data_IF_458846760563
#
_entry.id   IF_458846760563
#
_cell.length_a   1.000
_cell.length_b   1.000
_cell.length_c   1.000
_cell.angle_alpha   90.00
_cell.angle_beta   90.00
_cell.angle_gamma   90.00
#
_symmetry.space_group_name_H-M   'P 1'
#
loop_
_entity.id
_entity.type
_entity.pdbx_description
1 polymer ?
#
# COMPACT_ATOMS: atom_id res chain seq x y z
N UNK A 1 -1.75 23.95 13.35
CA UNK A 1 -2.45 24.74 14.43
C UNK A 1 -3.93 25.04 14.12
N UNK A 2 -4.23 25.07 12.20
CA UNK A 2 -5.32 25.79 11.84
C UNK A 2 -6.39 24.48 12.02
N UNK A 3 -6.11 23.67 11.34
CA UNK A 3 -7.02 22.37 11.87
C UNK A 3 -8.13 21.61 13.09
N UNK A 4 -6.75 21.91 13.99
CA UNK A 4 -7.98 21.71 15.40
C UNK A 4 -8.94 22.86 16.12
N UNK A 5 -8.58 23.85 15.79
CA UNK A 5 -9.90 24.95 15.46
C UNK A 5 -11.05 25.21 14.69
N UNK A 6 -10.74 24.46 13.60
CA UNK A 6 -11.76 23.99 12.42
C UNK A 6 -12.64 22.65 12.75
N UNK A 7 -12.36 21.92 13.25
CA UNK A 7 -12.27 20.57 14.02
C UNK A 7 -13.30 21.41 15.71
N UNK A 8 -12.53 22.13 16.42
CA UNK A 8 -13.76 22.56 17.13
C UNK A 8 -14.73 23.51 16.88
N UNK A 9 -14.56 23.84 16.22
CA UNK A 9 -15.95 24.82 15.23
C UNK A 9 -16.61 24.37 14.84
N UNK A 10 -16.52 22.88 13.98
CA UNK A 10 -17.38 21.99 12.99
C UNK A 10 -17.94 21.10 14.12
N UNK A 11 -17.60 20.98 15.38
CA UNK A 11 -17.71 20.02 16.85
C UNK A 11 -19.35 21.15 17.41
N UNK A 12 -18.79 21.99 17.59
CA UNK A 12 -19.99 23.42 18.07
C UNK A 12 -21.82 23.50 17.13
N UNK A 13 -21.27 23.05 15.77
CA UNK A 13 -22.45 22.93 15.17
C UNK A 13 -23.15 22.00 14.39
N UNK A 14 -22.11 21.18 14.44
CA UNK A 14 -22.37 19.55 14.16
C UNK A 14 -24.39 19.09 15.45
N UNK A 15 -25.22 18.44 14.57
CA UNK A 15 -25.69 17.91 15.44
C UNK A 15 -25.14 16.59 15.93
N UNK A 16 -25.51 15.92 17.41
CA UNK A 16 -25.21 15.09 18.01
C UNK A 16 -25.48 13.66 17.22
N UNK A 17 -26.06 13.20 16.60
CA UNK A 17 -26.35 12.22 15.40
C UNK A 17 -24.98 12.04 14.84
N UNK A 18 -24.03 13.37 14.04
CA UNK A 18 -23.30 13.20 13.35
C UNK A 18 -22.09 13.00 13.82
N UNK A 19 -21.76 13.67 15.41
CA UNK A 19 -21.23 13.62 16.24
C UNK A 19 -20.53 11.91 17.25
N UNK A 20 -21.88 11.71 17.05
CA UNK A 20 -21.43 9.86 17.10
C UNK A 20 -20.57 8.92 16.24
N UNK A 21 -21.23 8.98 14.94
CA UNK A 21 -20.62 8.74 13.63
C UNK A 21 -18.63 8.93 14.01
N UNK A 22 -18.43 10.18 13.89
CA UNK A 22 -16.97 10.17 14.23
C UNK A 22 -16.26 9.98 15.48
N UNK A 23 -17.24 9.91 16.53
CA UNK A 23 -16.37 9.45 18.06
C UNK A 23 -15.92 7.57 17.25
N UNK A 24 -16.80 6.58 16.56
CA UNK A 24 -16.67 5.20 16.25
C UNK A 24 -15.40 5.38 14.89
N UNK A 25 -15.37 6.13 14.24
CA UNK A 25 -14.44 6.37 13.17
C UNK A 25 -13.29 6.60 13.94
N UNK A 26 -13.15 7.66 14.96
CA UNK A 26 -12.00 8.00 16.01
C UNK A 26 -11.53 6.30 16.72
N UNK A 27 -12.32 5.88 17.29
CA UNK A 27 -11.98 4.39 18.18
C UNK A 27 -11.43 3.58 17.17
N UNK A 28 -11.93 3.34 15.79
CA UNK A 28 -11.11 2.43 14.77
C UNK A 28 -9.94 3.05 14.24
N UNK A 29 -9.88 4.31 13.71
CA UNK A 29 -8.35 5.02 13.89
C UNK A 29 -7.40 4.40 14.73
N UNK A 30 -7.68 4.79 16.00
CA UNK A 30 -7.38 4.89 17.05
C UNK A 30 -6.46 2.65 17.22
N UNK A 31 -7.62 2.22 17.16
CA UNK A 31 -7.35 0.33 17.01
C UNK A 31 -5.87 0.40 15.75
N UNK A 32 -6.47 0.78 14.52
CA UNK A 32 -5.42 0.77 13.20
C UNK A 32 -4.37 1.35 14.11
N UNK A 33 -4.50 2.30 14.10
CA UNK A 33 -2.88 3.18 14.90
C UNK A 33 -2.36 2.45 16.01
N UNK A 34 -2.71 1.84 16.83
CA UNK A 34 -2.13 0.69 17.65
C UNK A 34 -1.15 -0.40 16.97
N UNK A 35 -2.66 -1.46 16.05
CA UNK A 35 -2.03 -2.14 15.34
C UNK A 35 -0.21 -2.36 14.46
N UNK A 36 -0.69 -0.88 14.07
CA UNK A 36 0.47 -0.66 13.25
C UNK A 36 1.81 -0.29 13.78
N UNK A 37 1.47 -0.09 14.87
CA UNK A 37 2.63 0.48 15.75
C UNK A 37 2.84 -0.49 16.50
N UNK A 38 2.51 -2.03 16.76
CA UNK A 38 2.91 -2.99 17.20
C UNK A 38 3.25 -4.28 16.23
N UNK A 39 2.92 -4.07 14.63
CA UNK A 39 3.58 -4.38 13.64
C UNK A 39 4.57 -4.09 13.56
N UNK A 40 4.68 -2.40 13.52
CA UNK A 40 6.30 -1.67 13.27
C UNK A 40 7.08 -1.67 14.59
N UNK A 41 7.28 -2.39 15.64
CA UNK A 41 7.76 -3.03 16.92
C UNK A 41 8.34 -3.94 16.56
N UNK A 42 7.38 -5.06 16.41
CA UNK A 42 7.89 -6.50 15.73
C UNK A 42 9.35 -6.08 14.82
N UNK A 43 8.95 -6.05 13.78
CA UNK A 43 9.42 -5.74 12.74
C UNK A 43 10.87 -4.99 12.97
N UNK A 44 10.76 -4.07 13.68
CA UNK A 44 12.11 -3.48 14.68
C UNK A 44 12.90 -4.74 15.41
N UNK A 45 12.26 -5.39 16.19
CA UNK A 45 13.11 -5.53 16.99
C UNK A 45 13.87 -6.80 16.25
N UNK A 46 13.45 -7.09 14.71
CA UNK A 46 13.73 -8.11 13.66
C UNK A 46 14.93 -7.25 13.12
N UNK A 47 15.40 -6.33 13.22
CA UNK A 47 15.92 -5.16 12.72
C UNK A 47 15.53 -4.67 11.21
N UNK A 48 14.33 -4.90 10.59
CA UNK A 48 13.46 -4.06 9.45
C UNK A 48 12.70 -2.91 9.96
N UNK A 49 12.67 -2.05 8.74
CA UNK A 49 12.70 -0.95 9.44
C UNK A 49 11.95 0.11 8.24
N UNK A 50 10.65 -0.32 9.00
CA UNK A 50 9.51 -0.57 7.66
C UNK A 50 9.36 0.94 6.97
N UNK A 51 9.71 2.16 7.75
CA UNK A 51 9.89 3.21 7.01
C UNK A 51 10.60 3.28 6.28
N UNK A 52 11.96 2.47 6.31
CA UNK A 52 13.09 3.23 5.02
C UNK A 52 12.00 1.88 3.56
N UNK A 53 11.53 1.21 3.61
CA UNK A 53 10.39 0.21 2.59
C UNK A 53 9.57 1.77 2.24
N UNK A 54 8.53 1.69 3.19
CA UNK A 54 7.56 2.68 3.25
C UNK A 54 7.69 4.34 2.05
N UNK A 55 9.04 4.91 2.53
CA UNK A 55 9.64 5.85 1.91
C UNK A 55 10.25 5.44 0.34
N UNK A 56 10.38 4.75 -0.02
CA UNK A 56 10.41 4.23 -1.12
C UNK A 56 8.99 3.85 -2.42
N UNK A 57 7.96 3.78 -1.38
CA UNK A 57 6.28 3.51 -1.69
C UNK A 57 5.77 4.64 -1.76
N UNK A 58 6.33 5.99 -0.89
CA UNK A 58 5.54 6.96 -0.87
C UNK A 58 4.37 7.21 -0.17
N UNK A 59 4.40 5.98 1.12
CA UNK A 59 3.45 5.88 2.38
C UNK A 59 2.53 4.48 2.20
N UNK A 60 2.54 4.40 1.12
CA UNK A 60 1.80 2.90 0.00
C UNK A 60 1.98 1.60 0.89
N UNK A 61 1.68 1.38 2.15
CA UNK A 61 1.55 0.17 2.95
C UNK A 61 0.90 -1.32 2.54
N UNK A 62 0.21 -1.02 1.52
CA UNK A 62 -0.04 -2.28 0.42
C UNK A 62 1.05 -2.96 -0.43
N UNK A 63 1.28 -1.67 -0.86
CA UNK A 63 2.59 -1.99 -1.78
C UNK A 63 3.84 -2.79 -1.11
N UNK A 64 3.96 -2.26 -0.02
CA UNK A 64 5.09 -2.56 0.77
C UNK A 64 4.87 -4.18 1.31
N UNK A 65 3.44 -4.23 2.04
CA UNK A 65 3.37 -5.55 1.87
C UNK A 65 3.45 -6.71 0.93
N UNK A 66 2.86 -6.07 -0.59
CA UNK A 66 3.16 -6.90 -1.22
C UNK A 66 4.81 -7.22 -1.84
N UNK A 67 5.81 -6.44 -1.46
CA UNK A 67 7.41 -6.14 -1.53
C UNK A 67 7.64 -7.48 -0.60
N UNK A 68 7.22 -7.50 1.13
CA UNK A 68 7.56 -8.41 1.50
C UNK A 68 7.21 -10.12 1.08
N UNK A 69 5.81 -10.55 0.53
CA UNK A 69 5.36 -11.19 0.04
C UNK A 69 6.31 -11.90 -1.00
N UNK A 70 7.13 -10.91 -1.71
CA UNK A 70 7.79 -11.46 -3.20
C UNK A 70 8.76 -11.51 -2.30
N UNK A 71 9.68 -11.06 -1.10
CA UNK A 71 10.33 -11.49 -0.11
C UNK A 71 10.94 -12.61 -0.55
N UNK A 72 9.55 -13.20 0.43
CA UNK A 72 9.22 -14.50 0.78
C UNK A 72 9.19 -15.66 -0.05
N UNK A 73 8.77 -15.14 -0.73
CA UNK A 73 8.51 -16.18 -2.16
C UNK A 73 9.79 -16.61 -2.54
N UNK A 74 10.76 -16.37 -2.83
CA UNK A 74 11.68 -16.66 -3.14
C UNK A 74 13.05 -17.05 -2.34
N UNK A 75 12.82 -16.77 -1.48
CA UNK A 75 13.99 -16.98 -0.27
C UNK A 75 14.24 -18.08 0.09
N UNK A 76 13.61 -19.34 0.04
CA UNK A 76 13.60 -20.84 0.46
C UNK A 76 14.41 -21.21 -0.58
N UNK A 77 13.74 -20.73 -1.97
CA UNK A 77 14.70 -21.30 -3.42
C UNK A 77 16.82 -20.70 -3.46
N UNK A 78 16.77 -19.47 -2.96
CA UNK A 78 17.62 -18.93 -3.16
C UNK A 78 18.89 -19.02 -1.80
N UNK A 79 18.14 -19.41 -0.43
CA UNK A 79 18.90 -20.04 0.35
C UNK A 79 19.52 -21.30 0.16
N UNK A 80 18.61 -22.11 -0.82
CA UNK A 80 19.08 -23.65 -1.14
C UNK A 80 20.09 -23.52 -2.07
N UNK A 81 19.92 -22.51 -2.77
CA UNK A 81 21.00 -22.30 -4.13
C UNK A 81 22.18 -21.76 -3.75
N UNK A 82 22.14 -20.79 -2.64
CA UNK A 82 23.51 -20.52 -2.39
C UNK A 82 23.81 -21.44 -0.88
N UNK A 83 23.19 -22.27 -0.80
CA UNK A 83 23.97 -23.56 0.28
C UNK A 83 24.68 -24.40 -0.74
N UNK A 84 24.40 -24.55 -1.79
CA UNK A 84 24.80 -25.84 -2.68
C UNK A 84 25.99 -24.79 -3.84
N UNK A 85 25.97 -23.52 -3.71
CA UNK A 85 27.26 -23.22 -4.24
C UNK A 85 28.48 -23.14 -3.02
N UNK A 86 28.08 -22.69 -1.89
CA UNK A 86 28.95 -22.93 -0.81
C UNK A 86 29.65 -23.81 -0.68
N UNK A 87 28.73 -25.17 -1.08
CA UNK A 87 29.18 -26.83 -0.68
C UNK A 87 30.28 -27.49 -2.14
N UNK A 88 29.86 -26.63 -3.02
CA UNK A 88 30.72 -27.54 -4.50
C UNK A 88 32.36 -27.11 -4.18
N UNK A 89 32.82 -28.34 -4.53
CA UNK A 89 34.14 -28.31 -4.58
C UNK A 89 35.17 -27.14 -5.60
N UNK A 90 34.92 -26.51 -6.24
CA UNK A 90 34.82 -25.32 -7.02
C UNK A 90 33.73 -24.33 -6.52
N UNK A 91 33.93 -23.74 -6.05
CA UNK A 91 32.90 -22.48 -5.25
C UNK A 91 33.21 -21.16 -6.19
N UNK A 92 31.44 -20.91 -7.23
CA UNK A 92 31.88 -19.90 -8.22
C UNK A 92 31.42 -19.07 -7.38
N UNK A 93 32.54 -18.07 -7.21
CA UNK A 93 32.35 -16.51 -6.81
C UNK A 93 31.65 -15.61 -7.54
N UNK A 94 31.68 -15.53 -8.83
CA UNK A 94 30.58 -15.00 -9.56
C UNK A 94 29.35 -15.04 -9.48
N UNK A 95 28.87 -16.39 -9.11
CA UNK A 95 27.31 -16.91 -8.94
C UNK A 95 26.79 -16.15 -7.29
N UNK A 96 28.19 -16.54 -6.65
CA UNK A 96 27.43 -16.04 -5.19
C UNK A 96 27.50 -14.10 -5.41
N UNK A 97 28.55 -13.26 -5.97
CA UNK A 97 28.17 -11.97 -5.85
C UNK A 97 26.94 -11.77 -6.64
N UNK A 98 26.74 -12.03 -7.65
CA UNK A 98 25.63 -12.18 -8.23
C UNK A 98 24.45 -12.37 -7.25
N UNK A 99 24.56 -13.42 -6.72
CA UNK A 99 23.09 -13.74 -5.81
C UNK A 99 23.40 -12.70 -4.40
N UNK A 100 24.02 -12.18 -3.86
CA UNK A 100 24.45 -10.90 -2.93
C UNK A 100 24.17 -9.38 -3.37
N UNK A 101 24.44 -9.64 -5.01
CA UNK A 101 23.69 -8.08 -5.25
C UNK A 101 21.87 -8.07 -5.46
N UNK A 102 21.67 -9.27 -5.72
CA UNK A 102 20.04 -9.24 -5.98
C UNK A 102 19.72 -9.40 -4.22
N UNK A 103 20.33 -9.71 -3.31
CA UNK A 103 19.69 -9.75 -1.85
C UNK A 103 19.91 -8.36 -1.74
N UNK A 104 21.00 -8.23 -1.20
CA UNK A 104 21.26 -6.39 -1.02
C UNK A 104 20.13 -5.82 -1.53
N UNK A 105 19.50 -5.62 -2.67
CA UNK A 105 18.70 -4.97 -3.31
C UNK A 105 17.27 -5.37 -2.60
N UNK A 106 17.09 -6.65 -3.09
CA UNK A 106 15.56 -7.12 -1.81
C UNK A 106 15.69 -6.67 -0.13
N UNK A 107 16.99 -6.52 0.69
CA UNK A 107 16.58 -6.63 2.00
C UNK A 107 16.84 -5.14 1.70
N UNK A 108 17.41 -4.02 1.13
CA UNK A 108 17.30 -2.54 1.33
C UNK A 108 15.74 -1.99 0.98
N UNK A 109 14.93 -2.92 0.01
CA UNK A 109 13.73 -2.50 -0.46
C UNK A 109 12.72 -2.71 0.91
N UNK A 110 12.60 -3.69 1.98
CA UNK A 110 11.59 -3.96 2.55
C UNK A 110 12.92 -3.30 4.20
N UNK A 111 13.67 -3.03 4.01
CA UNK A 111 14.21 -2.07 5.34
C UNK A 111 15.47 -3.13 6.39
N UNK A 112 15.47 -4.20 5.71
CA UNK A 112 16.33 -5.07 6.40
C UNK A 112 17.48 -5.05 6.48
N UNK A 113 17.81 -3.60 7.42
CA UNK A 113 19.24 -3.23 6.91
C UNK A 113 20.52 -4.11 7.25
N UNK A 114 20.69 -4.85 8.71
CA UNK A 114 21.43 -5.56 8.69
C UNK A 114 22.05 -6.46 7.73
N UNK A 115 20.62 -7.42 7.22
CA UNK A 115 21.27 -7.79 6.19
C UNK A 115 21.44 -7.68 4.81
N UNK A 116 20.88 -6.46 4.58
CA UNK A 116 21.47 -5.16 3.62
C UNK A 116 22.76 -5.13 3.59
N UNK A 117 23.51 -4.87 4.47
CA UNK A 117 24.72 -4.47 5.40
C UNK A 117 25.74 -5.71 5.05
N UNK A 118 25.27 -7.06 5.17
CA UNK A 118 26.37 -7.94 4.94
C UNK A 118 26.08 -8.48 3.70
N UNK A 119 24.97 -8.61 2.71
CA UNK A 119 24.90 -8.49 1.25
C UNK A 119 25.81 -7.73 0.76
N UNK A 120 26.13 -6.71 0.83
CA UNK A 120 27.12 -5.57 0.37
C UNK A 120 28.14 -6.29 0.37
N UNK A 121 28.67 -6.17 1.55
CA UNK A 121 30.14 -6.25 2.19
C UNK A 121 30.51 -7.79 1.54
N UNK A 122 29.41 -9.11 1.22
CA UNK A 122 30.00 -10.07 0.57
C UNK A 122 30.03 -9.70 -1.20
N UNK A 123 28.71 -9.24 -1.39
CA UNK A 123 28.72 -8.63 -2.87
C UNK A 123 30.54 -7.91 -3.18
N UNK A 124 31.20 -7.20 -2.31
CA UNK A 124 32.15 -5.97 -2.88
C UNK A 124 33.53 -7.02 -2.41
N UNK A 125 32.87 -7.79 -1.82
CA UNK A 125 34.33 -8.91 -1.35
C UNK A 125 34.40 -10.15 -2.71
N UNK A 126 33.28 -10.57 -2.86
CA UNK A 126 32.79 -11.28 -3.84
C UNK A 126 33.59 -10.30 -5.64
N UNK A 127 33.59 -9.34 -5.40
CA UNK A 127 34.02 -8.58 -6.48
C UNK A 127 35.63 -9.05 -6.59
N UNK A 128 36.08 -8.78 -5.57
CA UNK A 128 37.64 -8.89 -5.38
C UNK A 128 38.58 -10.46 -5.37
N UNK A 129 37.18 -11.33 -5.19
CA UNK A 129 37.49 -12.63 -5.39
C UNK A 129 38.31 -13.20 -3.89
N UNK A 130 37.77 -12.53 -3.29
CA UNK A 130 37.82 -12.69 -1.72
C UNK A 130 36.89 -14.10 -0.74
N UNK A 131 37.56 -15.49 -1.06
CA UNK A 131 36.81 -16.51 -0.84
C UNK A 131 36.64 -16.28 0.62
N UNK A 132 38.07 -16.29 1.46
CA UNK A 132 37.97 -16.59 2.16
C UNK A 132 37.05 -15.75 3.60
N UNK A 133 36.59 -14.58 2.64
CA UNK A 133 36.22 -13.46 3.74
C UNK A 133 34.21 -13.74 3.76
N UNK A 134 33.97 -14.51 2.38
CA UNK A 134 33.04 -15.29 1.72
C UNK A 134 32.14 -16.29 2.78
N UNK A 135 33.61 -17.09 3.20
CA UNK A 135 33.11 -18.65 3.49
C UNK A 135 32.94 -18.17 4.98
N UNK A 136 33.93 -17.39 5.77
CA UNK A 136 33.46 -16.81 7.32
C UNK A 136 32.68 -16.10 7.58
N UNK A 137 32.17 -15.30 6.67
CA UNK A 137 30.64 -14.66 7.03
C UNK A 137 29.20 -15.07 6.26
N UNK A 138 29.26 -16.40 5.71
CA UNK A 138 28.25 -17.22 5.18
C UNK A 138 27.38 -17.72 6.79
N UNK A 139 28.08 -17.85 7.61
CA UNK A 139 27.37 -18.42 8.37
C UNK A 139 26.36 -17.42 8.97
N UNK A 140 27.08 -16.11 9.27
CA UNK A 140 26.08 -14.84 9.62
C UNK A 140 25.28 -14.48 8.91
N UNK A 141 25.31 -14.30 7.23
CA UNK A 141 24.46 -14.49 6.25
C UNK A 141 23.23 -15.28 6.66
N UNK A 142 23.32 -16.75 6.66
CA UNK A 142 22.37 -17.18 6.84
C UNK A 142 21.48 -17.38 8.16
N UNK A 143 22.27 -16.90 9.52
CA UNK A 143 21.76 -16.65 10.40
C UNK A 143 20.82 -15.50 9.74
N UNK A 144 20.63 -13.93 9.89
CA UNK A 144 20.03 -12.57 9.53
C UNK A 144 19.35 -12.91 8.47
N UNK A 145 19.68 -13.99 7.42
CA UNK A 145 18.89 -13.46 6.12
C UNK A 145 17.53 -14.54 6.39
N UNK A 146 17.59 -15.93 7.73
CA UNK A 146 16.49 -16.90 8.31
C UNK A 146 16.12 -15.83 9.20
N UNK A 147 16.45 -14.84 9.80
CA UNK A 147 15.23 -14.13 11.04
C UNK A 147 14.79 -12.87 9.82
N UNK A 148 15.02 -11.96 9.32
CA UNK A 148 14.52 -11.51 8.17
C UNK A 148 13.49 -12.25 7.48
N UNK A 149 13.34 -13.31 6.80
CA UNK A 149 12.58 -14.30 6.37
C UNK A 149 11.37 -15.11 7.02
N UNK A 150 12.01 -15.30 8.52
CA UNK A 150 10.56 -15.47 9.52
C UNK A 150 9.60 -14.35 10.33
N UNK A 151 10.37 -12.90 10.02
CA UNK A 151 9.93 -11.93 10.75
C UNK A 151 9.24 -10.98 9.37
N UNK A 152 9.39 -11.63 8.17
CA UNK A 152 8.66 -11.07 6.73
C UNK A 152 7.38 -11.95 6.59
N UNK A 153 7.19 -13.43 7.04
CA UNK A 153 6.42 -14.30 7.41
C UNK A 153 5.06 -13.76 8.47
N UNK A 154 5.53 -13.52 9.27
CA UNK A 154 5.06 -13.18 10.64
C UNK A 154 4.07 -12.06 10.50
N UNK A 155 5.18 -11.22 9.58
CA UNK A 155 4.14 -9.63 9.13
C UNK A 155 3.19 -10.00 8.51
N UNK A 156 3.50 -11.10 6.99
CA UNK A 156 2.27 -10.80 6.04
C UNK A 156 1.08 -11.91 6.93
N UNK A 157 1.48 -13.00 7.72
CA UNK A 157 0.51 -13.17 8.38
C UNK A 157 -0.91 -12.65 9.35
N UNK A 158 -0.12 -11.70 9.78
CA UNK A 158 -0.25 -10.89 10.67
C UNK A 158 -1.62 -9.81 10.06
N UNK A 159 -1.06 -9.56 8.53
CA UNK A 159 -1.60 -8.16 8.07
C UNK A 159 -2.57 -8.71 6.91
N UNK A 160 -3.07 -10.19 7.08
CA UNK A 160 -3.79 -10.72 6.11
C UNK A 160 -5.29 -9.76 6.56
N UNK A 161 -5.68 -9.94 7.68
CA UNK A 161 -6.85 -9.47 7.98
C UNK A 161 -7.15 -8.00 7.70
N UNK A 162 -6.27 -7.10 7.62
CA UNK A 162 -5.99 -5.68 6.68
C UNK A 162 -6.47 -5.48 5.33
N UNK A 163 -5.99 -6.78 4.60
CA UNK A 163 -6.61 -7.16 3.58
C UNK A 163 -8.08 -7.65 3.15
N UNK A 164 -8.47 -8.40 3.94
CA UNK A 164 -10.57 -8.60 3.55
C UNK A 164 -10.91 -7.78 4.21
N UNK A 165 -10.91 -6.66 5.38
CA UNK A 165 -11.11 -4.69 5.32
C UNK A 165 -11.04 -4.24 4.77
N UNK A 166 -10.43 -4.42 3.46
CA UNK A 166 -9.90 -2.92 2.73
C UNK A 166 -10.63 -3.52 1.54
N UNK A 167 -10.80 -4.91 1.18
CA UNK A 167 -11.63 -5.69 0.04
C UNK A 167 -13.15 -5.24 0.17
N UNK A 168 -13.54 -5.34 1.74
CA UNK A 168 -14.70 -4.84 1.72
C UNK A 168 -15.19 -3.66 1.69
N UNK A 169 -14.41 -2.94 2.09
CA UNK A 169 -14.35 -1.50 1.88
C UNK A 169 -14.67 -0.68 0.40
N UNK A 170 -13.51 -1.98 -0.18
CA UNK A 170 -13.66 -1.17 -2.04
C UNK A 170 -14.88 -1.93 -2.35
N UNK A 171 -15.60 -3.25 -2.04
CA UNK A 171 -16.77 -3.75 -2.07
C UNK A 171 -17.84 -3.03 -2.11
N UNK A 172 -17.70 -2.86 -0.93
CA UNK A 172 -19.38 -1.31 0.08
C UNK A 172 -18.85 0.09 -0.83
N UNK A 173 -17.46 0.65 -1.02
CA UNK A 173 -17.86 1.41 -2.35
C UNK A 173 -17.98 1.43 -3.66
N UNK A 174 -17.72 0.15 -4.36
CA UNK A 174 -18.31 -0.27 -5.83
C UNK A 174 -19.86 -0.21 -5.91
N UNK A 175 -20.26 -0.45 -4.66
CA UNK A 175 -21.85 -1.02 -4.63
C UNK A 175 -22.00 0.94 -4.14
N UNK A 176 -21.81 1.69 -3.49
CA UNK A 176 -22.24 2.92 -3.16
C UNK A 176 -22.12 3.57 -4.43
N UNK A 177 -20.85 3.52 -4.95
CA UNK A 177 -20.75 4.70 -6.51
C UNK A 177 -21.72 4.27 -7.33
N UNK A 178 -22.14 2.86 -7.36
CA UNK A 178 -23.32 2.26 -8.54
C UNK A 178 -24.56 3.29 -8.02
N UNK A 179 -24.60 3.01 -7.00
CA UNK A 179 -25.78 3.80 -6.24
C UNK A 179 -26.12 5.11 -6.50
N UNK A 180 -25.18 6.08 -6.75
CA UNK A 180 -24.88 7.29 -6.86
C UNK A 180 -25.22 7.53 -8.41
N UNK A 181 -24.45 6.66 -9.49
CA UNK A 181 -24.53 6.74 -10.32
C UNK A 181 -26.21 6.59 -10.96
N UNK A 182 -26.82 5.95 -10.08
CA UNK A 182 -28.12 5.37 -10.33
C UNK A 182 -28.82 6.76 -10.14
N UNK A 183 -28.68 7.14 -8.65
CA UNK A 183 -29.26 8.31 -8.05
C UNK A 183 -28.89 9.88 -9.19
N UNK A 184 -28.01 9.61 -9.60
CA UNK A 184 -27.57 10.94 -10.25
C UNK A 184 -28.10 10.67 -11.88
N UNK A 185 -28.41 9.60 -12.67
CA UNK A 185 -28.95 9.73 -13.81
C UNK A 185 -30.65 10.13 -13.24
N UNK A 186 -31.11 9.59 -12.47
CA UNK A 186 -32.63 9.94 -11.74
C UNK A 186 -32.41 11.23 -12.13
N UNK A 187 -31.57 12.38 -11.24
CA UNK A 187 -31.79 13.39 -10.95
C UNK A 187 -31.55 14.33 -12.56
N UNK A 188 -30.62 13.80 -12.97
CA UNK A 188 -30.60 14.28 -14.78
C UNK A 188 -31.84 14.46 -15.34
N UNK A 189 -32.21 13.35 -15.50
CA UNK A 189 -33.62 12.95 -16.26
C UNK A 189 -34.67 13.58 -15.51
N UNK A 190 -34.86 13.91 -14.11
CA UNK A 190 -35.93 14.74 -13.89
C UNK A 190 -35.51 16.16 -13.84
N UNK A 191 -34.45 16.63 -13.94
CA UNK A 191 -34.17 17.77 -14.50
C UNK A 191 -33.91 18.86 -12.86
N UNK A 192 -33.29 17.88 -12.22
CA UNK A 192 -33.03 18.18 -11.23
C UNK A 192 -31.82 18.73 -10.55
N UNK A 193 -31.27 19.85 -11.17
CA UNK A 193 -29.68 20.81 -11.21
C UNK A 193 -28.68 20.56 -9.70
N UNK A 194 -29.35 20.71 -8.61
CA UNK A 194 -28.83 21.03 -7.35
C UNK A 194 -28.73 19.50 -6.98
N UNK A 195 -29.61 18.49 -6.33
CA UNK A 195 -29.57 17.19 -6.47
C UNK A 195 -28.44 16.61 -7.68
N UNK A 196 -28.75 17.04 -8.61
CA UNK A 196 -27.28 16.17 -9.59
C UNK A 196 -26.00 16.73 -9.04
N UNK A 197 -25.85 18.15 -8.82
CA UNK A 197 -24.53 18.58 -8.68
C UNK A 197 -24.33 17.87 -7.33
N UNK A 198 -25.03 17.83 -5.99
CA UNK A 198 -24.71 17.29 -4.98
C UNK A 198 -23.76 15.64 -5.19
N UNK A 199 -24.39 15.14 -5.99
CA UNK A 199 -24.07 13.50 -6.09
C UNK A 199 -22.76 13.78 -7.56
N UNK A 200 -22.74 14.29 -8.10
CA UNK A 200 -21.31 14.99 -8.52
C UNK A 200 -20.04 15.08 -7.58
N UNK A 201 -20.38 15.81 -6.50
CA UNK A 201 -19.14 16.68 -5.57
C UNK A 201 -19.16 15.37 -4.80
N UNK A 202 -20.17 14.59 -4.51
CA UNK A 202 -20.26 13.68 -3.71
C UNK A 202 -19.00 12.14 -4.24
N UNK A 203 -19.62 11.91 -5.31
CA UNK A 203 -18.55 10.84 -6.20
C UNK A 203 -17.49 11.36 -6.54
N UNK A 204 -16.64 12.83 -6.63
CA UNK A 204 -15.52 13.26 -6.98
C UNK A 204 -15.14 12.90 -5.42
N UNK A 205 -14.97 12.75 -4.18
CA UNK A 205 -14.68 12.98 -2.98
C UNK A 205 -13.83 11.17 -3.08
N UNK A 206 -14.57 10.80 -3.56
CA UNK A 206 -13.68 9.23 -3.57
C UNK A 206 -12.56 8.80 -4.68
N UNK A 207 -12.07 7.61 -4.75
CA UNK A 207 -11.08 7.54 -5.69
C UNK A 207 -11.28 7.36 -7.06
N UNK A 208 -11.20 8.41 -7.96
CA UNK A 208 -11.65 8.27 -9.39
C UNK A 208 -10.81 8.36 -10.56
N UNK A 209 -10.95 8.11 -11.69
CA UNK A 209 -9.78 8.27 -12.40
C UNK A 209 -9.54 9.62 -12.91
N UNK A 210 -8.77 10.24 -13.95
CA UNK A 210 -8.64 11.39 -14.62
C UNK A 210 -9.73 11.79 -15.43
N UNK A 211 -10.48 10.74 -16.27
CA UNK A 211 -11.01 10.72 -17.61
C UNK A 211 -12.53 10.80 -16.74
N UNK A 212 -12.96 9.90 -15.72
CA UNK A 212 -14.15 10.11 -14.93
C UNK A 212 -14.15 11.58 -14.15
N UNK A 213 -13.03 12.38 -13.72
CA UNK A 213 -13.01 13.26 -13.10
C UNK A 213 -13.39 14.30 -14.35
N UNK A 214 -12.93 14.19 -15.69
CA UNK A 214 -12.96 14.94 -16.68
C UNK A 214 -14.90 15.21 -17.04
N UNK A 215 -15.36 13.77 -17.40
CA UNK A 215 -16.36 13.76 -17.79
C UNK A 215 -17.34 14.48 -16.41
N UNK A 216 -17.16 13.51 -15.25
CA UNK A 216 -18.00 14.95 -14.18
C UNK A 216 -18.39 15.88 -14.34
N UNK A 217 -17.28 16.97 -14.45
CA UNK A 217 -16.65 18.20 -14.58
C UNK A 217 -17.72 18.89 -15.70
N UNK A 218 -17.52 18.62 -16.85
CA UNK A 218 -18.10 18.66 -17.77
C UNK A 218 -19.74 18.22 -17.47
N UNK A 219 -19.94 17.45 -17.26
CA UNK A 219 -21.86 17.15 -16.82
C UNK A 219 -22.01 18.09 -15.75
N UNK A 220 -21.28 18.51 -14.62
CA UNK A 220 -21.33 19.90 -14.17
C UNK A 220 -21.81 21.14 -14.50
N UNK A 221 -20.81 21.07 -15.57
CA UNK A 221 -21.12 22.44 -16.76
C UNK A 221 -22.27 22.20 -17.12
N UNK A 222 -22.67 21.33 -17.95
CA UNK A 222 -23.83 21.56 -18.52
C UNK A 222 -25.15 21.35 -17.65
N UNK A 223 -24.94 20.68 -16.18
CA UNK A 223 -26.12 20.95 -15.46
C UNK A 223 -26.44 22.54 -15.29
N UNK A 224 -25.31 23.31 -15.03
CA UNK A 224 -25.36 24.67 -14.83
C UNK A 224 -25.72 25.73 -15.75
N UNK A 225 -25.41 24.83 -16.79
CA UNK A 225 -26.17 25.36 -18.13
C UNK A 225 -27.71 25.16 -18.44
N UNK A 226 -28.45 24.51 -17.57
CA UNK A 226 -29.69 23.36 -17.64
C UNK A 226 -29.19 22.83 -18.96
N UNK A 227 -28.50 22.71 -19.57
CA UNK A 227 -28.32 21.38 -20.98
C UNK A 227 -28.16 19.97 -20.08
N UNK A 228 -29.81 19.94 -20.01
CA UNK A 228 -29.94 18.48 -19.28
C UNK A 228 -29.84 17.21 -20.28
N UNK A 229 -29.73 17.45 -21.59
CA UNK A 229 -29.68 16.37 -22.85
C UNK A 229 -28.45 16.44 -22.91
N UNK A 230 -27.72 17.23 -22.76
CA UNK A 230 -26.15 16.97 -23.14
C UNK A 230 -25.90 16.45 -21.71
N UNK A 231 -25.95 16.84 -21.02
CA UNK A 231 -25.80 15.72 -19.43
C UNK A 231 -26.08 14.48 -19.53
N UNK A 232 -27.12 13.98 -19.75
CA UNK A 232 -27.89 12.47 -20.06
C UNK A 232 -26.73 12.03 -20.82
N UNK A 233 -26.22 12.50 -21.96
CA UNK A 233 -25.16 11.58 -23.14
C UNK A 233 -23.61 11.83 -22.27
N UNK A 234 -23.47 12.41 -21.62
CA UNK A 234 -21.99 12.46 -20.72
C UNK A 234 -22.48 11.73 -19.70
N UNK A 235 -23.63 11.21 -18.93
CA UNK A 235 -23.98 10.04 -18.30
C UNK A 235 -24.11 8.71 -18.81
N UNK A 236 -24.27 8.60 -20.00
CA UNK A 236 -24.63 7.25 -20.44
C UNK A 236 -23.15 7.22 -20.79
N UNK A 237 -22.01 8.26 -21.61
CA UNK A 237 -20.88 7.71 -21.83
C UNK A 237 -19.64 7.49 -20.03
N UNK A 238 -20.14 8.12 -19.49
CA UNK A 238 -19.81 7.84 -18.17
C UNK A 238 -19.92 6.17 -17.41
N UNK A 239 -21.67 5.83 -17.26
CA UNK A 239 -21.85 4.45 -17.33
C UNK A 239 -21.19 3.75 -18.19
N UNK A 240 -20.48 3.88 -19.47
CA UNK A 240 -19.81 2.85 -20.27
C UNK A 240 -18.46 2.62 -20.00
N UNK A 241 -17.78 3.50 -18.79
CA UNK A 241 -16.41 3.24 -18.66
C UNK A 241 -16.13 2.59 -17.05
N UNK A 242 -16.11 1.30 -17.89
CA UNK A 242 -16.01 0.22 -16.99
C UNK A 242 -14.24 -0.34 -16.73
#
# INVERSE_FOLDING_TARGET
VMWSKLEDLLMKYLRDDLVFIREDLKEEQKIKDEEFKQLKGQLKENDIKIEEGLRLLDGDFMQYRKLMEFFTEYQEEYMRQMQQLMTQKEVKVDEITRMMHTLKSNAKAIGAIHLYEIAKEMEDRGKQKDMEYIMSAYDLLKLEWGRVFKASQEFIEQTKNILFDQEKEEEKNKRSKEEIKEKLKIFITRYQAKEAKEQIQYYRKGKISEEERNILKEMEIRIDQLDFDEAEILMKRWEGME
#
